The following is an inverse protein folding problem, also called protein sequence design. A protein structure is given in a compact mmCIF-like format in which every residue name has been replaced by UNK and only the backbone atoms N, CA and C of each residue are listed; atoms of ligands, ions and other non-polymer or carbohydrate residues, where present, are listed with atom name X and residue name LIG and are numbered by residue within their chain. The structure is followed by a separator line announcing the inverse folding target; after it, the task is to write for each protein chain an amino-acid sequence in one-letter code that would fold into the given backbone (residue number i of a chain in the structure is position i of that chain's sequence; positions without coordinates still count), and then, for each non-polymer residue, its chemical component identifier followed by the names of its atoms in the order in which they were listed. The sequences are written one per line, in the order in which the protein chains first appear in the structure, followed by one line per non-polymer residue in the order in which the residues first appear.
data_IF_432314420709
#
_entry.id   IF_432314420709
#
_cell.length_a   1.000
_cell.length_b   1.000
_cell.length_c   1.000
_cell.angle_alpha   90.00
_cell.angle_beta   90.00
_cell.angle_gamma   90.00
#
_symmetry.space_group_name_H-M   'P 1'
#
loop_
_entity.id
_entity.type
_entity.pdbx_description
1 polymer ?
#
# COMPACT_ATOMS: atom_id res chain seq x y z
N UNK A 1 -65.62 41.71 36.13
CA UNK A 1 -65.00 41.36 36.80
C UNK A 1 -64.76 39.72 36.72
N UNK A 2 -63.81 38.80 36.36
CA UNK A 2 -63.65 37.62 36.33
C UNK A 2 -61.76 37.53 35.78
N UNK A 3 -61.10 37.35 37.16
CA UNK A 3 -59.52 36.59 37.30
C UNK A 3 -59.31 35.97 35.91
N UNK A 4 -58.12 35.94 35.56
CA UNK A 4 -57.49 34.41 34.92
C UNK A 4 -56.53 34.12 35.22
N UNK A 5 -56.39 33.48 36.28
CA UNK A 5 -54.94 33.01 36.27
C UNK A 5 -54.06 32.38 35.41
N UNK A 6 -53.10 33.12 35.48
CA UNK A 6 -51.74 32.73 34.69
C UNK A 6 -51.18 31.54 35.70
N UNK A 7 -50.97 30.39 35.43
CA UNK A 7 -50.17 29.16 35.40
C UNK A 7 -49.09 29.08 35.36
N UNK A 8 -47.61 29.49 35.99
CA UNK A 8 -46.56 29.28 35.12
C UNK A 8 -45.99 28.15 35.28
N UNK A 9 -45.94 27.06 34.50
CA UNK A 9 -45.76 25.90 34.30
C UNK A 9 -43.67 25.90 34.42
N UNK A 10 -43.17 25.52 35.70
CA UNK A 10 -41.89 25.21 35.85
C UNK A 10 -41.43 24.39 35.12
N UNK A 11 -40.67 24.03 33.92
CA UNK A 11 -40.32 23.16 33.27
C UNK A 11 -38.60 23.00 34.07
N UNK A 12 -38.72 21.66 34.44
CA UNK A 12 -37.58 20.80 34.90
C UNK A 12 -36.78 21.01 34.08
N UNK A 13 -35.45 21.08 33.73
CA UNK A 13 -34.69 21.03 32.84
C UNK A 13 -33.96 19.61 32.74
N UNK A 14 -34.61 18.32 32.21
CA UNK A 14 -34.16 17.04 31.66
C UNK A 14 -32.54 17.21 31.67
N UNK A 15 -32.09 16.29 32.51
CA UNK A 15 -30.50 15.84 32.57
C UNK A 15 -30.41 15.56 31.34
N UNK A 16 -29.47 16.23 30.81
CA UNK A 16 -28.59 15.54 29.42
C UNK A 16 -28.15 14.49 29.66
N UNK A 17 -28.22 13.30 29.81
CA UNK A 17 -27.58 11.86 29.81
C UNK A 17 -26.66 12.04 28.78
N UNK A 18 -25.41 11.83 29.07
CA UNK A 18 -24.04 11.56 28.45
C UNK A 18 -24.02 10.97 27.15
N UNK A 19 -24.17 11.58 26.02
CA UNK A 19 -23.76 10.59 24.63
C UNK A 19 -22.29 10.00 24.58
N UNK A 20 -21.46 10.53 25.45
CA UNK A 20 -20.10 10.01 25.21
C UNK A 20 -19.76 8.32 25.34
N UNK A 21 -20.61 7.58 26.11
CA UNK A 21 -20.43 6.31 26.07
C UNK A 21 -21.38 5.27 24.99
N UNK A 22 -21.82 6.02 24.37
CA UNK A 22 -22.75 5.26 23.05
C UNK A 22 -21.14 5.02 21.90
N UNK A 23 -20.75 6.40 21.57
CA UNK A 23 -20.05 6.69 20.91
C UNK A 23 -18.37 5.56 20.83
N UNK A 24 -18.41 5.05 22.54
CA UNK A 24 -16.72 4.19 22.47
C UNK A 24 -17.39 2.78 21.74
N UNK A 25 -18.07 2.14 22.14
CA UNK A 25 -19.17 0.68 22.00
C UNK A 25 -18.91 0.89 20.20
N UNK A 26 -19.32 1.74 19.87
CA UNK A 26 -19.51 1.71 18.04
C UNK A 26 -18.15 1.58 17.27
N UNK A 27 -17.67 2.60 17.88
CA UNK A 27 -16.15 2.21 17.61
C UNK A 27 -15.10 1.22 17.85
N UNK A 28 -15.47 0.32 18.99
CA UNK A 28 -14.55 -0.72 19.24
C UNK A 28 -15.13 -2.27 18.51
N UNK A 29 -16.77 -1.82 18.63
CA UNK A 29 -17.67 -2.77 17.60
C UNK A 29 -16.45 -2.78 16.18
N UNK A 30 -16.35 -1.70 15.59
CA UNK A 30 -16.13 -1.47 13.80
C UNK A 30 -14.64 -2.16 14.27
N UNK A 31 -13.69 -1.63 15.21
CA UNK A 31 -12.32 -2.11 14.93
C UNK A 31 -12.14 -3.63 14.85
N UNK A 32 -13.30 -4.34 16.23
CA UNK A 32 -13.11 -5.63 16.33
C UNK A 32 -13.58 -6.52 14.89
N UNK A 33 -14.71 -5.57 14.24
CA UNK A 33 -15.01 -6.58 13.21
C UNK A 33 -14.53 -6.29 11.69
N UNK A 34 -13.49 -5.24 11.98
CA UNK A 34 -12.62 -5.16 10.88
C UNK A 34 -11.32 -5.75 11.09
N UNK A 35 -10.78 -6.16 12.16
CA UNK A 35 -9.80 -7.22 12.77
C UNK A 35 -9.95 -8.65 12.08
N UNK A 36 -11.45 -9.11 13.15
CA UNK A 36 -12.18 -10.26 12.45
C UNK A 36 -12.17 -10.54 10.88
N UNK A 37 -12.79 -9.43 10.45
CA UNK A 37 -12.42 -9.77 8.57
C UNK A 37 -11.54 -10.35 7.99
N UNK A 38 -9.74 -10.12 8.75
CA UNK A 38 -8.61 -10.33 8.03
C UNK A 38 -8.78 -11.70 7.79
N UNK A 39 -9.35 -12.45 9.08
CA UNK A 39 -9.24 -13.86 9.32
C UNK A 39 -9.71 -14.87 7.90
N UNK A 40 -11.02 -14.45 7.53
CA UNK A 40 -11.98 -15.03 6.31
C UNK A 40 -10.76 -14.77 5.36
N UNK A 41 -10.45 -13.96 5.20
CA UNK A 41 -9.89 -12.97 3.69
C UNK A 41 -8.53 -13.49 3.61
N UNK A 42 -7.53 -13.60 4.70
CA UNK A 42 -6.69 -14.44 4.60
C UNK A 42 -6.62 -16.01 4.20
N UNK A 43 -7.66 -16.81 4.76
CA UNK A 43 -8.19 -17.59 4.37
C UNK A 43 -8.31 -18.36 3.49
N UNK A 44 -9.20 -17.60 2.55
CA UNK A 44 -9.70 -17.47 1.01
C UNK A 44 -8.45 -17.91 0.31
N UNK A 45 -7.55 -16.52 0.27
CA UNK A 45 -6.51 -16.71 -0.42
C UNK A 45 -5.54 -17.72 -0.44
N UNK A 46 -5.43 -17.79 0.77
CA UNK A 46 -4.37 -19.30 1.62
C UNK A 46 -4.93 -20.16 0.18
N UNK A 47 -6.05 -20.42 0.59
CA UNK A 47 -7.36 -21.73 0.21
C UNK A 47 -6.69 -21.81 -1.96
N UNK A 48 -7.26 -20.53 -1.91
CA UNK A 48 -7.17 -20.22 -3.44
C UNK A 48 -5.85 -20.37 -4.42
N UNK A 49 -4.58 -19.86 -3.30
CA UNK A 49 -2.81 -19.58 -3.91
C UNK A 49 -3.06 -21.36 -4.11
N UNK A 50 -3.24 -22.07 -2.64
CA UNK A 50 -2.90 -23.76 -2.38
C UNK A 50 -3.32 -24.43 -3.55
N UNK A 51 -4.44 -24.13 -3.98
CA UNK A 51 -5.13 -24.92 -5.01
C UNK A 51 -4.86 -24.94 -6.12
N UNK A 52 -4.52 -23.40 -6.71
CA UNK A 52 -4.01 -22.64 -8.02
C UNK A 52 -2.67 -23.73 -8.18
N UNK A 53 -1.70 -23.69 -7.08
CA UNK A 53 0.19 -24.14 -7.18
C UNK A 53 -0.12 -25.35 -7.40
N UNK A 54 -1.01 -25.94 -6.54
CA UNK A 54 -0.93 -27.43 -6.90
C UNK A 54 -1.68 -28.31 -8.30
N UNK A 55 -2.30 -27.46 -8.68
CA UNK A 55 -3.45 -27.14 -10.26
C UNK A 55 -2.44 -27.42 -11.34
N UNK A 56 -0.75 -27.03 -11.23
CA UNK A 56 0.32 -26.58 -12.01
C UNK A 56 1.01 -27.84 -11.89
N UNK A 57 0.69 -29.13 -10.44
CA UNK A 57 1.75 -30.14 -10.08
C UNK A 57 2.54 -30.32 -9.18
N UNK A 58 3.29 -31.10 -8.82
CA UNK A 58 4.26 -31.23 -7.39
C UNK A 58 4.98 -30.10 -7.53
N UNK A 59 5.44 -29.37 -6.37
CA UNK A 59 5.95 -28.47 -6.38
C UNK A 59 7.73 -28.57 -6.71
N UNK A 60 8.16 -29.93 -6.31
CA UNK A 60 9.39 -30.35 -6.14
C UNK A 60 9.78 -30.36 -7.71
N UNK A 61 8.85 -31.26 -8.51
CA UNK A 61 9.05 -31.90 -9.91
C UNK A 61 9.17 -30.62 -10.36
N UNK A 62 8.22 -29.45 -10.61
CA UNK A 62 8.31 -27.87 -11.11
C UNK A 62 9.71 -27.56 -10.68
N UNK A 63 10.06 -27.83 -9.64
CA UNK A 63 11.59 -26.50 -9.38
C UNK A 63 12.36 -27.53 -9.60
N UNK A 64 12.97 -28.69 -9.25
CA UNK A 64 14.01 -29.73 -9.45
C UNK A 64 14.10 -31.09 -10.38
N UNK A 65 12.65 -30.96 -11.48
CA UNK A 65 12.49 -32.02 -12.27
C UNK A 65 13.48 -32.29 -13.28
N UNK A 66 14.30 -30.73 -13.56
CA UNK A 66 15.85 -30.97 -14.39
C UNK A 66 16.83 -31.37 -14.03
N UNK A 67 17.35 -30.90 -12.57
CA UNK A 67 18.41 -31.06 -12.02
C UNK A 67 18.29 -32.64 -11.39
N UNK A 68 17.73 -33.08 -10.82
CA UNK A 68 17.56 -34.59 -10.12
C UNK A 68 17.46 -35.66 -11.29
N UNK A 69 18.04 -36.84 -10.88
CA UNK A 69 17.43 -38.21 -11.64
C UNK A 69 15.94 -38.45 -11.21
N UNK A 70 15.23 -39.41 -11.91
CA UNK A 70 14.06 -39.46 -11.45
C UNK A 70 13.31 -40.13 -10.07
N UNK A 71 14.82 -41.55 -9.37
CA UNK A 71 14.77 -41.70 -8.32
C UNK A 71 15.08 -40.52 -7.59
N UNK A 72 15.76 -40.14 -7.22
CA UNK A 72 15.38 -38.70 -6.01
C UNK A 72 14.69 -37.94 -6.49
N UNK A 73 14.02 -37.87 -7.62
CA UNK A 73 13.37 -36.93 -7.56
C UNK A 73 11.74 -37.41 -6.56
N UNK A 74 11.67 -38.86 -7.28
CA UNK A 74 10.08 -39.80 -6.51
C UNK A 74 10.71 -40.13 -4.66
N UNK A 75 11.92 -39.78 -4.33
CA UNK A 75 12.12 -39.93 -3.06
C UNK A 75 12.17 -38.66 -2.44
N UNK A 76 12.23 -36.89 -2.90
CA UNK A 76 11.81 -36.07 -2.76
C UNK A 76 10.55 -35.66 -2.22
N UNK A 77 9.92 -36.27 -3.34
CA UNK A 77 8.21 -35.72 -3.55
C UNK A 77 7.46 -36.61 -2.10
N UNK A 78 8.29 -38.01 -2.04
CA UNK A 78 7.25 -39.06 -1.00
C UNK A 78 7.75 -38.26 0.44
N UNK A 79 9.37 -38.30 0.88
CA UNK A 79 9.62 -37.43 1.89
C UNK A 79 9.17 -36.02 2.08
N UNK A 80 8.42 -35.34 1.12
CA UNK A 80 7.81 -34.00 1.43
C UNK A 80 6.15 -34.74 1.02
N UNK A 81 5.82 -35.72 1.51
CA UNK A 81 4.50 -36.06 1.34
C UNK A 81 3.21 -35.28 -0.25
N UNK A 82 4.14 -35.03 -1.03
CA UNK A 82 3.54 -34.55 -2.17
C UNK A 82 2.67 -35.47 -2.82
N UNK A 83 3.05 -36.91 -2.80
CA UNK A 83 2.37 -38.34 -3.19
C UNK A 83 0.86 -38.47 -2.26
N UNK A 84 0.54 -37.63 -1.77
CA UNK A 84 -0.64 -37.84 -0.53
C UNK A 84 -1.92 -37.33 -0.95
N UNK A 85 -2.68 -37.71 -0.87
CA UNK A 85 -4.82 -37.09 -1.33
C UNK A 85 -4.22 -35.50 -1.08
N UNK A 86 -4.55 -34.68 -1.61
CA UNK A 86 -4.76 -32.92 -1.81
C UNK A 86 -5.33 -32.54 -0.68
N UNK A 87 -5.89 -33.34 -0.24
CA UNK A 87 -6.88 -32.59 1.08
C UNK A 87 -6.09 -33.00 2.37
N UNK A 88 -5.22 -33.98 2.14
CA UNK A 88 -3.94 -34.57 3.30
C UNK A 88 -2.97 -33.13 3.53
N UNK A 89 -2.83 -33.19 2.05
CA UNK A 89 -1.63 -32.19 2.09
C UNK A 89 -2.19 -30.14 2.56
N UNK A 90 -3.22 -30.22 2.32
CA UNK A 90 -3.86 -28.60 2.01
C UNK A 90 -4.08 -28.85 3.85
N UNK A 91 -4.76 -29.90 4.78
CA UNK A 91 -4.44 -29.99 5.68
C UNK A 91 -3.52 -29.86 6.90
N UNK A 92 -2.15 -30.21 6.08
CA UNK A 92 -1.08 -30.35 6.48
C UNK A 92 -0.28 -28.79 6.67
N UNK A 93 -0.70 -28.39 5.56
CA UNK A 93 -0.39 -26.80 5.09
C UNK A 93 -0.99 -26.45 5.88
N UNK A 94 -2.35 -25.64 6.03
CA UNK A 94 -2.78 -25.44 7.03
C UNK A 94 -2.24 -25.35 8.72
N UNK A 95 -1.93 -26.48 9.33
CA UNK A 95 -1.35 -26.79 10.27
C UNK A 95 0.16 -25.72 10.51
N UNK A 96 0.83 -26.29 9.65
CA UNK A 96 2.11 -25.64 9.48
C UNK A 96 1.88 -23.85 9.29
N UNK A 97 1.10 -23.69 9.07
CA UNK A 97 1.05 -22.21 8.71
C UNK A 97 0.07 -21.63 10.36
N UNK A 98 -0.64 -22.71 10.97
CA UNK A 98 -0.37 -21.80 12.27
C UNK A 98 -0.02 -21.80 12.96
N UNK A 99 1.69 -22.62 12.88
CA UNK A 99 2.65 -22.68 13.36
C UNK A 99 3.95 -21.43 13.45
N UNK A 100 3.39 -20.74 12.12
CA UNK A 100 4.18 -20.45 11.46
C UNK A 100 5.07 -20.45 10.55
N UNK A 101 5.47 -21.91 10.27
CA UNK A 101 5.84 -22.14 9.38
C UNK A 101 5.24 -22.10 7.88
N UNK A 102 5.77 -21.38 7.26
CA UNK A 102 5.73 -21.01 5.49
C UNK A 102 6.89 -21.84 4.41
N UNK A 103 7.09 -22.77 5.09
CA UNK A 103 8.11 -23.67 4.34
C UNK A 103 9.03 -23.21 4.38
N UNK A 104 10.25 -23.94 3.44
CA UNK A 104 11.31 -23.92 2.75
C UNK A 104 11.19 -23.85 1.38
N UNK A 105 12.19 -22.75 0.52
CA UNK A 105 11.98 -22.48 -0.73
C UNK A 105 12.67 -23.91 -1.48
N UNK A 106 12.58 -24.64 -2.67
CA UNK A 106 12.88 -25.37 -3.09
C UNK A 106 14.74 -24.90 -4.04
N UNK A 107 14.88 -24.35 -4.43
CA UNK A 107 15.85 -23.78 -5.12
C UNK A 107 17.43 -23.14 -4.59
N UNK A 108 16.79 -22.93 -2.84
CA UNK A 108 18.52 -22.14 -2.27
C UNK A 108 17.99 -22.56 -1.00
N UNK A 109 17.00 -23.11 -0.79
CA UNK A 109 17.03 -24.02 0.79
C UNK A 109 16.83 -22.87 1.67
N UNK A 110 16.50 -21.79 1.79
CA UNK A 110 16.32 -20.63 2.51
C UNK A 110 14.78 -20.90 3.38
N UNK A 111 14.45 -20.77 4.85
CA UNK A 111 13.03 -20.31 5.00
C UNK A 111 12.51 -19.09 4.75
N UNK A 112 11.08 -19.18 4.07
CA UNK A 112 10.56 -18.46 3.31
C UNK A 112 10.10 -17.06 4.30
N UNK A 113 10.07 -17.19 5.35
CA UNK A 113 9.98 -16.28 6.63
C UNK A 113 11.17 -15.19 6.33
N UNK A 114 12.30 -15.63 6.04
CA UNK A 114 13.67 -15.37 6.17
C UNK A 114 13.64 -14.11 4.95
N UNK A 115 13.38 -14.77 3.88
CA UNK A 115 12.93 -14.03 2.59
C UNK A 115 11.71 -12.55 2.96
N UNK A 116 11.03 -12.45 3.93
CA UNK A 116 10.46 -11.72 4.48
C UNK A 116 11.23 -10.94 5.01
N UNK A 117 11.42 -10.92 6.01
CA UNK A 117 12.36 -9.89 7.06
C UNK A 117 13.54 -9.57 5.91
N UNK A 118 13.80 -9.95 5.01
CA UNK A 118 15.34 -9.41 4.30
C UNK A 118 14.58 -8.33 3.68
N UNK A 119 13.47 -8.78 2.67
CA UNK A 119 13.09 -8.19 1.12
C UNK A 119 12.12 -7.32 1.69
N UNK A 120 10.82 -7.65 2.35
CA UNK A 120 9.66 -6.73 2.84
C UNK A 120 9.97 -5.15 3.51
N UNK A 121 11.32 -4.66 4.07
CA UNK A 121 12.01 -3.80 4.10
C UNK A 121 11.78 -2.76 3.03
N UNK A 122 12.76 -3.62 1.66
CA UNK A 122 12.63 -2.65 0.14
C UNK A 122 11.65 -2.60 -0.20
N UNK A 123 10.34 -3.37 0.00
CA UNK A 123 8.84 -3.28 -0.25
C UNK A 123 8.32 -2.24 0.36
N UNK A 124 8.58 -1.63 1.49
CA UNK A 124 8.03 -0.60 2.14
C UNK A 124 8.67 0.91 2.05
N UNK A 125 9.45 0.58 2.37
CA UNK A 125 10.66 1.52 1.91
C UNK A 125 10.23 2.20 0.04
N UNK A 126 10.11 1.13 -0.70
CA UNK A 126 9.69 2.01 -2.14
C UNK A 126 8.30 2.30 -1.93
N UNK A 127 7.20 1.33 -1.38
CA UNK A 127 5.70 2.06 -1.73
C UNK A 127 5.78 3.65 -0.90
N UNK A 128 6.61 3.66 0.34
CA UNK A 128 6.35 5.03 1.24
C UNK A 128 7.27 5.74 0.61
N UNK A 129 7.93 5.94 -0.23
CA UNK A 129 8.91 6.88 -1.14
C UNK A 129 7.75 7.01 -2.56
N UNK A 130 6.92 6.37 -2.72
CA UNK A 130 6.10 6.44 -3.88
C UNK A 130 4.53 7.19 -3.55
N UNK A 131 4.35 6.73 -1.96
CA UNK A 131 3.29 7.79 -1.64
C UNK A 131 3.60 8.90 -1.23
N UNK A 132 4.83 9.56 -0.76
CA UNK A 132 5.24 11.05 -0.85
C UNK A 132 5.21 11.76 -2.29
N UNK A 133 5.32 11.07 -3.19
CA UNK A 133 5.46 11.60 -4.59
C UNK A 133 3.90 11.44 -4.87
N UNK A 134 3.68 9.91 -4.38
CA UNK A 134 1.79 10.50 -5.10
C UNK A 134 0.65 11.93 -4.53
N UNK A 135 1.41 11.68 -3.24
CA UNK A 135 0.77 12.80 -2.59
C UNK A 135 1.04 14.40 -2.49
N UNK A 136 2.57 14.72 -3.34
CA UNK A 136 2.89 16.20 -3.46
C UNK A 136 2.45 16.48 -4.49
N UNK A 137 2.37 15.30 -5.91
CA UNK A 137 1.70 15.75 -7.11
C UNK A 137 0.33 16.14 -6.76
N UNK A 138 -0.31 14.68 -6.30
CA UNK A 138 -1.84 14.35 -6.36
C UNK A 138 -2.35 16.00 -5.78
N UNK A 139 -1.89 16.00 -4.69
CA UNK A 139 -2.31 16.99 -3.90
C UNK A 139 -2.22 18.65 -4.59
N UNK A 140 -0.87 18.69 -4.87
CA UNK A 140 -0.43 19.88 -5.01
C UNK A 140 -0.97 20.56 -6.70
N UNK A 141 -1.29 19.39 -7.86
CA UNK A 141 -1.70 19.81 -8.89
C UNK A 141 -3.02 19.34 -9.11
N UNK A 142 -3.77 18.86 -8.02
CA UNK A 142 -5.24 18.40 -7.99
C UNK A 142 -5.79 20.05 -7.31
N UNK A 143 -5.06 20.55 -6.05
CA UNK A 143 -5.36 21.72 -5.68
C UNK A 143 -5.28 23.29 -6.63
N UNK A 144 -4.03 23.03 -7.17
CA UNK A 144 -4.14 23.73 -8.49
C UNK A 144 -4.91 23.75 -9.43
N UNK A 145 -5.31 22.93 -10.06
CA UNK A 145 -6.64 22.25 -11.14
C UNK A 145 -8.01 22.86 -10.78
N UNK A 146 -8.36 22.36 -9.19
CA UNK A 146 -9.29 23.32 -8.55
C UNK A 146 -9.18 24.92 -9.01
N UNK A 147 -8.51 25.72 -8.59
CA UNK A 147 -7.93 26.58 -8.44
C UNK A 147 -8.16 27.31 -9.95
N UNK A 148 -7.30 26.45 -10.85
CA UNK A 148 -7.52 27.48 -11.77
C UNK A 148 -8.75 26.61 -13.09
N UNK A 149 -9.88 26.37 -12.46
CA UNK A 149 -10.95 25.37 -13.12
C UNK A 149 -11.61 25.96 -14.54
N UNK A 150 -11.21 25.25 -15.63
CA UNK A 150 -12.16 25.83 -16.73
C UNK A 150 -10.95 26.72 -17.23
N UNK A 151 -9.73 26.45 -17.12
CA UNK A 151 -8.92 27.23 -17.96
C UNK A 151 -7.37 25.87 -18.08
N UNK A 152 -6.93 26.76 -19.53
CA UNK A 152 -5.80 25.86 -20.09
C UNK A 152 -5.19 25.06 -19.12
N UNK A 153 -5.04 25.55 -17.99
CA UNK A 153 -4.01 24.87 -16.75
C UNK A 153 -4.74 23.66 -16.07
N UNK A 154 -6.23 24.17 -15.86
CA UNK A 154 -6.52 22.57 -15.48
C UNK A 154 -6.93 21.99 -16.65
N UNK A 155 -7.17 22.12 -17.66
CA UNK A 155 -7.29 20.67 -19.14
C UNK A 155 -5.88 20.32 -18.84
N UNK A 156 -4.69 20.87 -19.00
CA UNK A 156 -3.17 20.37 -18.65
C UNK A 156 -3.17 19.20 -17.63
N UNK A 157 -3.74 19.62 -16.78
CA UNK A 157 -3.28 19.04 -15.48
C UNK A 157 -4.20 17.52 -15.83
N UNK A 158 -5.54 17.48 -16.02
CA UNK A 158 -6.53 16.43 -16.01
C UNK A 158 -5.72 15.69 -17.39
N UNK A 159 -5.33 16.33 -17.95
CA UNK A 159 -4.77 15.30 -19.55
C UNK A 159 -3.54 14.63 -18.73
N UNK A 160 -2.82 15.33 -18.17
CA UNK A 160 -1.78 14.25 -17.47
C UNK A 160 -2.08 13.67 -16.38
N UNK A 161 -3.31 13.68 -15.23
CA UNK A 161 -3.86 13.05 -14.64
C UNK A 161 -4.29 11.82 -15.44
N UNK A 162 -4.73 11.51 -16.77
CA UNK A 162 -5.57 11.01 -17.45
C UNK A 162 -3.98 9.96 -18.01
N UNK A 163 -2.98 10.31 -18.30
CA UNK A 163 -1.83 9.47 -19.14
C UNK A 163 -1.29 8.91 -17.85
N UNK A 164 -0.90 9.42 -16.81
CA UNK A 164 -0.41 8.43 -15.75
C UNK A 164 -1.60 7.43 -14.99
N UNK A 165 -2.42 8.01 -14.90
CA UNK A 165 -3.42 6.51 -14.77
C UNK A 165 -3.72 5.76 -15.76
N UNK A 166 -3.84 6.13 -16.68
CA UNK A 166 -3.92 5.22 -18.16
C UNK A 166 -2.95 4.42 -18.58
N UNK A 167 -1.26 4.74 -18.56
CA UNK A 167 -0.36 4.40 -18.76
C UNK A 167 0.06 3.00 -17.56
N UNK A 168 0.48 1.71 -17.93
CA UNK A 168 1.14 0.48 -17.04
C UNK A 168 2.28 1.27 -16.36
N UNK A 169 2.21 0.86 -15.43
CA UNK A 169 3.44 1.70 -14.19
C UNK A 169 4.84 0.70 -14.82
N UNK A 170 5.03 -0.17 -15.20
CA UNK A 170 6.29 -0.65 -15.88
C UNK A 170 6.16 -0.08 -16.94
N UNK A 171 5.44 0.55 -17.70
CA UNK A 171 6.33 0.97 -18.66
C UNK A 171 6.35 2.17 -18.71
N UNK A 172 5.68 2.75 -18.17
CA UNK A 172 6.16 4.66 -17.67
C UNK A 172 7.73 4.31 -16.65
N UNK A 173 8.33 3.42 -15.97
CA UNK A 173 9.28 2.58 -15.77
C UNK A 173 10.19 3.09 -16.30
N UNK A 174 9.51 2.40 -17.72
CA UNK A 174 10.97 1.93 -18.97
C UNK A 174 11.46 3.45 -19.61
N UNK A 175 10.54 4.37 -19.96
CA UNK A 175 10.04 5.40 -20.39
C UNK A 175 11.59 6.11 -19.53
N UNK A 176 10.83 6.00 -17.74
CA UNK A 176 11.46 7.40 -17.09
C UNK A 176 13.10 6.58 -16.98
N UNK A 177 13.73 5.62 -17.18
CA UNK A 177 14.75 4.50 -17.56
C UNK A 177 15.62 5.31 -18.57
N UNK A 178 15.28 5.10 -19.65
CA UNK A 178 15.73 5.13 -21.01
C UNK A 178 15.77 7.08 -21.00
N UNK A 179 14.95 8.02 -20.14
CA UNK A 179 15.38 9.44 -20.28
C UNK A 179 16.37 9.77 -19.17
N UNK A 180 16.36 8.96 -17.95
CA UNK A 180 17.05 9.99 -16.81
C UNK A 180 18.12 9.03 -16.66
N UNK A 181 18.61 7.74 -16.91
CA UNK A 181 19.13 6.54 -16.35
C UNK A 181 20.16 6.89 -18.29
N UNK A 182 19.85 6.89 -19.48
CA UNK A 182 19.91 6.20 -20.41
C UNK A 182 20.55 7.76 -21.12
N UNK A 183 19.63 8.39 -21.73
CA UNK A 183 19.99 9.63 -22.30
C UNK A 183 20.30 10.68 -21.56
N UNK A 184 19.85 11.15 -20.83
CA UNK A 184 20.41 12.16 -19.70
C UNK A 184 21.52 11.58 -18.66
N UNK A 185 22.08 10.33 -18.25
CA UNK A 185 22.75 10.00 -17.42
C UNK A 185 22.95 10.82 -16.34
N UNK A 186 21.80 10.96 -15.02
CA UNK A 186 21.66 11.70 -14.20
C UNK A 186 20.63 11.11 -13.19
N UNK A 187 20.28 9.75 -13.04
CA UNK A 187 19.71 9.10 -12.17
C UNK A 187 20.27 7.46 -12.54
N UNK A 188 20.28 6.65 -11.92
CA UNK A 188 20.71 4.96 -11.88
C UNK A 188 19.60 3.95 -12.72
N UNK A 189 19.90 3.44 -12.92
CA UNK A 189 18.82 2.78 -13.64
C UNK A 189 18.44 1.90 -13.36
N UNK A 190 19.19 0.78 -11.86
CA UNK A 190 18.42 -0.72 -11.15
C UNK A 190 19.21 -0.41 -9.86
N UNK A 191 18.80 -0.83 -9.38
CA UNK A 191 19.07 -1.27 -7.83
C UNK A 191 18.45 -0.61 -6.43
N UNK A 192 19.23 -0.81 -5.35
CA UNK A 192 18.83 -0.23 -4.15
C UNK A 192 20.04 0.69 -4.17
N UNK A 193 21.22 0.55 -4.16
CA UNK A 193 22.54 1.26 -3.95
C UNK A 193 23.12 0.88 -5.28
N UNK A 194 24.63 1.48 -4.98
CA UNK A 194 25.78 0.95 -5.37
C UNK A 194 26.17 0.08 -4.84
N UNK A 195 27.40 -0.91 -5.27
CA UNK A 195 28.23 -1.43 -4.55
C UNK A 195 28.67 -1.42 -3.24
N UNK A 196 29.25 -0.28 -3.69
CA UNK A 196 30.53 0.32 -2.69
C UNK A 196 29.26 0.77 -1.27
N UNK A 197 28.51 1.15 -1.61
CA UNK A 197 27.37 1.49 -0.55
C UNK A 197 26.25 0.22 -0.12
N UNK A 198 26.28 -0.61 -0.87
CA UNK A 198 25.68 -2.29 0.15
C UNK A 198 26.91 -2.93 0.51
N UNK A 199 28.12 -2.68 0.04
CA UNK A 199 29.01 -3.04 0.88
C UNK A 199 29.27 -2.20 2.41
N UNK A 200 29.12 -1.41 2.69
CA UNK A 200 28.80 -0.70 3.88
C UNK A 200 28.29 -1.13 4.57
N UNK A 201 26.82 -1.13 4.57
CA UNK A 201 26.05 -1.64 4.96
C UNK A 201 25.95 -2.99 5.85
N UNK A 202 27.09 -3.30 5.39
CA UNK A 202 27.42 -5.16 6.11
C UNK A 202 28.32 -4.55 7.47
N UNK A 203 28.61 -2.81 7.58
CA UNK A 203 29.26 -3.29 8.55
C UNK A 203 28.38 -2.64 10.21
N UNK A 204 27.58 -2.60 9.72
CA UNK A 204 25.91 -2.36 10.74
C UNK A 204 26.22 -3.56 11.48
N UNK A 205 25.82 -3.45 13.10
CA UNK A 205 25.76 -4.09 13.42
C UNK A 205 24.24 -4.86 13.73
N UNK A 206 23.44 -4.09 13.21
CA UNK A 206 22.25 -4.12 13.30
C UNK A 206 21.64 -3.91 12.05
N UNK A 207 21.74 -4.24 10.75
CA UNK A 207 21.18 -3.50 10.06
C UNK A 207 19.42 -3.85 9.51
N UNK A 208 18.90 -2.59 9.17
CA UNK A 208 17.00 -2.77 9.62
C UNK A 208 16.49 -3.45 8.58
N UNK A 209 17.37 -3.52 7.22
CA UNK A 209 16.91 -3.51 5.44
C UNK A 209 16.33 -2.21 4.99
N UNK A 210 15.90 -0.94 6.17
CA UNK A 210 15.50 0.22 5.40
C UNK A 210 16.71 1.04 4.94
N UNK A 211 17.53 1.12 3.90
CA UNK A 211 18.69 1.69 3.22
C UNK A 211 18.71 3.34 3.45
N UNK A 212 17.65 3.65 3.56
CA UNK A 212 17.53 5.33 4.10
C UNK A 212 18.13 5.00 5.51
N UNK A 213 16.92 4.76 6.33
CA UNK A 213 17.51 4.13 7.96
C UNK A 213 18.92 3.78 8.22
N UNK A 214 19.31 2.39 7.29
CA UNK A 214 20.53 2.34 7.54
C UNK A 214 22.14 3.17 7.16
N UNK A 215 21.90 4.54 5.58
CA UNK A 215 22.49 5.09 5.41
C UNK A 215 22.75 6.28 6.95
N UNK A 216 21.57 6.77 7.22
CA UNK A 216 21.56 7.37 8.22
C UNK A 216 22.20 6.97 9.90
N UNK A 217 22.13 5.56 10.50
CA UNK A 217 22.96 4.90 10.91
C UNK A 217 24.72 5.07 10.90
N UNK A 218 24.91 4.76 9.00
CA UNK A 218 25.99 4.57 9.18
C UNK A 218 26.40 6.17 9.04
N UNK A 219 25.54 7.14 9.32
CA UNK A 219 26.55 8.95 9.26
C UNK A 219 27.01 9.43 7.92
N UNK A 220 27.20 8.44 6.84
CA UNK A 220 27.76 8.82 5.63
C UNK A 220 27.10 9.25 4.66
N UNK A 221 26.86 10.91 4.14
CA UNK A 221 26.19 11.79 3.39
C UNK A 221 26.20 10.83 1.65
N UNK A 222 27.23 10.14 1.71
CA UNK A 222 27.74 9.89 0.08
C UNK A 222 26.98 8.68 0.26
N UNK A 223 26.38 8.05 0.88
CA UNK A 223 25.62 6.50 1.38
C UNK A 223 24.29 6.97 0.91
N UNK A 224 23.89 8.05 1.37
CA UNK A 224 22.37 8.32 1.84
C UNK A 224 21.91 9.23 0.83
N UNK A 225 22.72 9.84 -0.06
CA UNK A 225 22.42 10.29 -1.76
C UNK A 225 22.52 9.30 -2.64
N UNK A 226 23.11 8.44 -2.26
CA UNK A 226 23.45 6.97 -3.17
C UNK A 226 22.29 6.52 -3.48
N UNK A 227 21.83 5.96 -2.16
CA UNK A 227 20.11 5.18 -1.76
C UNK A 227 19.09 6.42 -2.12
N UNK A 228 18.98 7.43 -2.19
CA UNK A 228 18.21 8.25 -2.53
C UNK A 228 18.26 8.17 -4.12
N UNK A 229 19.07 8.83 -4.88
CA UNK A 229 19.10 8.72 -6.12
C UNK A 229 18.99 7.36 -7.02
N UNK A 230 18.69 6.13 -6.44
CA UNK A 230 18.46 4.98 -6.68
C UNK A 230 16.40 4.76 -6.56
N UNK A 231 16.30 5.36 -5.77
CA UNK A 231 14.90 5.43 -4.84
C UNK A 231 13.93 6.62 -6.07
N UNK A 232 14.29 7.62 -6.35
CA UNK A 232 13.73 8.33 -7.55
C UNK A 232 12.92 7.35 -8.63
N UNK A 233 13.66 7.19 -9.45
CA UNK A 233 13.14 7.13 -10.93
C UNK A 233 11.90 5.68 -9.80
N UNK A 234 11.89 4.70 -9.03
CA UNK A 234 11.41 3.80 -9.02
C UNK A 234 9.90 4.07 -8.26
N UNK A 235 10.35 5.37 -7.26
CA UNK A 235 9.27 5.99 -6.56
C UNK A 235 8.61 6.99 -7.47
N UNK A 236 8.89 7.65 -8.32
CA UNK A 236 8.22 8.26 -9.23
C UNK A 236 7.73 7.85 -10.24
N UNK A 237 8.38 6.36 -10.61
CA UNK A 237 7.05 5.53 -11.69
C UNK A 237 5.81 4.85 -11.07
N UNK A 238 5.71 4.36 -9.39
CA UNK A 238 4.86 4.16 -8.82
C UNK A 238 4.16 4.68 -8.34
N UNK A 239 4.57 6.06 -7.79
CA UNK A 239 3.81 7.39 -7.24
C UNK A 239 2.69 8.18 -8.25
N UNK A 240 3.21 8.05 -9.94
CA UNK A 240 2.67 9.03 -10.82
C UNK A 240 1.00 8.36 -10.95
N UNK A 241 1.31 7.10 -11.27
CA UNK A 241 0.31 6.14 -11.22
C UNK A 241 -1.20 6.77 -10.16
N UNK A 242 -0.44 6.89 -8.50
CA UNK A 242 -1.68 6.96 -7.97
C UNK A 242 -1.81 8.56 -7.69
N UNK A 243 -0.67 9.39 -8.33
CA UNK A 243 -1.30 10.58 -8.22
C UNK A 243 -1.72 11.10 -9.34
N UNK A 244 -2.29 10.79 -10.62
CA UNK A 244 -3.36 10.89 -11.23
C UNK A 244 -4.87 10.45 -10.62
N UNK A 245 -4.97 9.51 -9.71
CA UNK A 245 -6.43 9.52 -8.96
C UNK A 245 -6.30 10.56 -8.16
N UNK A 246 -5.34 10.55 -7.18
CA UNK A 246 -5.54 11.84 -6.48
C UNK A 246 -5.79 13.70 -7.24
N UNK A 247 -5.01 13.51 -7.67
CA UNK A 247 -5.25 15.01 -8.99
C UNK A 247 -7.11 15.06 -9.05
N UNK A 248 -7.57 13.85 -9.75
CA UNK A 248 -8.88 14.11 -9.78
C UNK A 248 -9.76 14.33 -8.89
N UNK A 249 -9.08 13.34 -7.61
CA UNK A 249 -10.19 13.40 -6.31
C UNK A 249 -10.08 14.48 -5.41
N UNK A 250 -8.57 15.38 -5.73
CA UNK A 250 -8.65 15.97 -5.12
C UNK A 250 -9.49 17.36 -5.82
N UNK A 251 -9.24 17.63 -7.15
CA UNK A 251 -10.32 18.78 -8.01
C UNK A 251 -11.33 18.68 -7.48
N UNK A 252 -12.20 17.32 -7.86
CA UNK A 252 -13.60 17.36 -7.81
C UNK A 252 -14.09 17.49 -6.45
N UNK A 253 -13.57 16.85 -5.18
CA UNK A 253 -13.68 17.53 -3.68
C UNK A 253 -14.04 18.77 -3.43
N UNK A 254 -12.17 19.51 -3.98
CA UNK A 254 -12.36 21.09 -3.75
C UNK A 254 -13.46 21.67 -4.37
N UNK A 255 -13.57 21.25 -5.70
CA UNK A 255 -14.51 22.29 -6.41
C UNK A 255 -16.22 21.68 -5.26
N UNK A 256 -16.33 20.78 -5.45
CA UNK A 256 -17.96 20.53 -4.88
C UNK A 256 -17.96 21.42 -3.24
N UNK A 257 -16.70 21.26 -2.67
CA UNK A 257 -16.79 21.89 -0.98
C UNK A 257 -17.06 23.23 -1.56
N UNK A 258 -16.03 24.16 -2.79
CA UNK A 258 -16.22 25.29 -2.75
C UNK A 258 -17.76 25.75 -3.26
N UNK A 259 -18.29 25.41 -4.04
CA UNK A 259 -19.73 25.37 -4.49
C UNK A 259 -20.56 25.12 -3.06
N UNK A 260 -20.24 24.62 -1.99
CA UNK A 260 -21.25 24.23 -0.45
C UNK A 260 -22.13 25.64 0.23
N UNK A 261 -23.22 25.65 0.23
CA UNK A 261 -23.89 27.12 0.97
C UNK A 261 -23.17 27.13 2.09
N UNK A 262 -22.63 26.66 2.42
CA UNK A 262 -21.94 27.16 3.56
C UNK A 262 -20.65 28.01 3.62
N UNK A 263 -20.00 27.80 2.24
CA UNK A 263 -19.24 28.34 1.21
C UNK A 263 -19.25 30.07 1.34
N UNK A 264 -20.79 29.78 0.68
CA UNK A 264 -21.35 31.02 -0.26
C UNK A 264 -21.81 31.81 1.18
N UNK A 265 -22.21 31.52 2.07
CA UNK A 265 -22.52 31.81 3.62
C UNK A 265 -21.12 32.77 4.01
N UNK A 266 -20.41 31.99 3.78
CA UNK A 266 -18.99 32.85 4.17
C UNK A 266 -18.31 33.90 3.26
N UNK A 267 -18.84 33.73 1.94
CA UNK A 267 -17.93 34.31 0.84
C UNK A 267 -19.24 35.50 0.76
N UNK A 268 -20.78 36.03 1.51
CA UNK A 268 -21.80 36.93 1.86
C UNK A 268 -21.14 38.00 2.80
N UNK A 269 -20.39 36.99 4.24
CA UNK A 269 -19.89 37.88 5.22
C UNK A 269 -18.63 38.43 5.07
N UNK A 270 -17.76 38.80 3.34
CA UNK A 270 -16.92 39.53 3.01
C UNK A 270 -15.66 38.77 3.72
N UNK A 271 -15.40 37.49 3.39
CA UNK A 271 -14.75 36.35 3.49
C UNK A 271 -13.51 36.61 1.95
N UNK A 272 -12.25 36.80 1.74
CA UNK A 272 -11.59 36.61 0.70
C UNK A 272 -11.41 35.26 0.12
N UNK A 273 -11.94 35.54 -1.46
CA UNK A 273 -11.74 34.07 -1.97
C UNK A 273 -10.16 33.20 -1.78
N UNK A 274 -9.28 33.70 -1.63
CA UNK A 274 -8.01 33.21 -0.92
C UNK A 274 -8.29 31.85 -0.05
N UNK A 275 -8.88 32.85 1.26
CA UNK A 275 -9.22 32.29 2.29
C UNK A 275 -10.26 30.95 2.33
N UNK A 276 -11.57 31.48 1.47
CA UNK A 276 -12.61 30.63 0.93
C UNK A 276 -12.07 29.43 0.71
N UNK A 277 -10.89 29.14 -0.38
CA UNK A 277 -10.75 28.10 -0.71
C UNK A 277 -9.59 27.60 0.10
N UNK A 278 -8.72 28.24 0.82
CA UNK A 278 -7.73 27.51 1.09
C UNK A 278 -7.85 27.11 2.96
N UNK A 279 -8.84 27.41 3.83
CA UNK A 279 -9.39 27.26 4.57
C UNK A 279 -10.66 26.42 4.83
N UNK A 280 -11.85 27.03 4.00
CA UNK A 280 -13.15 26.86 4.02
C UNK A 280 -13.28 25.48 2.84
N UNK A 281 -13.21 25.57 2.03
CA UNK A 281 -13.21 24.11 1.17
C UNK A 281 -12.10 23.23 1.36
N UNK A 282 -10.53 23.33 1.66
CA UNK A 282 -9.58 22.61 1.49
C UNK A 282 -9.84 21.39 2.93
N UNK A 283 -10.32 21.74 3.85
CA UNK A 283 -10.27 21.09 4.88
C UNK A 283 -11.63 20.40 5.18
N UNK A 284 -12.69 20.30 4.58
CA UNK A 284 -13.77 19.40 4.51
C UNK A 284 -13.62 18.53 3.04
N UNK A 285 -12.99 19.45 2.53
CA UNK A 285 -12.60 18.30 0.85
C UNK A 285 -11.66 17.26 1.38
N UNK A 286 -10.53 17.29 2.46
CA UNK A 286 -9.46 16.11 2.97
C UNK A 286 -10.14 14.82 3.42
N UNK A 287 -11.69 15.06 3.86
CA UNK A 287 -12.56 13.56 4.35
C UNK A 287 -12.05 12.64 3.52
N UNK A 288 -13.02 12.64 2.53
CA UNK A 288 -13.22 11.53 1.18
C UNK A 288 -11.88 11.46 0.69
N UNK A 289 -10.50 12.51 0.59
CA UNK A 289 -9.62 12.30 -0.14
C UNK A 289 -8.47 11.36 0.68
N UNK A 290 -8.63 11.39 2.45
CA UNK A 290 -7.86 10.19 3.17
C UNK A 290 -8.41 8.94 3.20
N UNK A 291 -9.84 8.93 3.08
CA UNK A 291 -10.50 7.71 3.01
C UNK A 291 -9.81 7.34 1.72
N UNK A 292 -10.04 7.48 0.63
CA UNK A 292 -9.44 6.69 -0.54
C UNK A 292 -7.66 6.00 -0.70
N UNK A 293 -7.08 7.58 0.10
CA UNK A 293 -5.64 7.33 0.51
C UNK A 293 -5.24 5.90 0.68
N UNK A 294 -6.19 5.20 1.86
CA UNK A 294 -6.14 3.79 2.26
C UNK A 294 -6.33 2.77 1.03
N UNK A 295 -7.23 2.83 0.48
CA UNK A 295 -7.12 1.84 -0.75
C UNK A 295 -6.07 1.97 -1.99
N UNK A 296 -5.60 3.29 -2.18
CA UNK A 296 -4.48 3.49 -2.90
C UNK A 296 -3.27 3.32 -2.14
N UNK A 297 -2.76 2.99 -0.70
CA UNK A 297 -1.86 2.15 -0.76
C UNK A 297 -1.92 1.06 -0.64
N UNK A 298 -2.94 0.18 -0.36
CA UNK A 298 -3.18 -1.17 -0.99
C UNK A 298 -2.69 -1.59 -2.49
N UNK A 299 -3.19 -1.19 -3.30
CA UNK A 299 -2.94 -0.96 -4.63
C UNK A 299 -1.46 -0.92 -4.92
N UNK A 300 -0.84 0.40 -3.96
CA UNK A 300 0.39 0.69 -4.21
C UNK A 300 1.16 -0.72 -4.21
N UNK A 301 1.40 -1.12 -3.08
CA UNK A 301 1.73 -2.44 -2.79
C UNK A 301 1.45 -3.82 -3.67
N UNK A 302 0.30 -3.66 -4.37
CA UNK A 302 -0.04 -4.82 -5.58
C UNK A 302 0.86 -4.36 -6.47
N UNK A 303 1.15 -3.16 -6.79
CA UNK A 303 1.66 -2.69 -8.42
C UNK A 303 3.32 -2.77 -7.92
N UNK A 304 3.73 -2.53 -6.58
CA UNK A 304 4.79 -2.80 -6.39
C UNK A 304 5.83 -3.38 -6.68
N UNK A 305 5.54 -4.76 -6.83
CA UNK A 305 5.72 -5.94 -8.11
C UNK A 305 6.39 -5.76 -8.92
N UNK A 306 5.71 -5.26 -10.13
CA UNK A 306 6.17 -4.65 -11.50
C UNK A 306 7.01 -3.81 -11.89
N UNK A 307 6.71 -2.56 -10.57
CA UNK A 307 8.10 -1.17 -10.38
C UNK A 307 9.52 -2.26 -9.87
N UNK A 308 9.31 -3.23 -8.51
CA UNK A 308 10.17 -3.80 -8.17
C UNK A 308 11.25 -4.55 -9.73
N UNK A 309 10.46 -5.21 -10.00
CA UNK A 309 11.09 -5.90 -11.69
C UNK A 309 11.76 -4.95 -12.33
N UNK A 310 11.15 -3.79 -12.92
CA UNK A 310 11.74 -2.83 -13.71
C UNK A 310 12.82 -2.69 -13.40
N UNK A 311 13.21 -2.08 -12.35
CA UNK A 311 13.89 -1.32 -11.49
C UNK A 311 15.25 -2.15 -11.01
N UNK A 312 15.30 -3.25 -10.74
CA UNK A 312 15.72 -4.36 -10.29
C UNK A 312 15.90 -4.32 -8.44
N UNK A 313 15.13 -3.63 -7.94
CA UNK A 313 14.78 -3.30 -6.48
C UNK A 313 14.39 -4.56 -5.82
N UNK A 314 15.29 -4.73 -5.00
CA UNK A 314 14.96 -6.43 -4.32
C UNK A 314 14.40 -6.06 -3.11
N UNK A 315 12.75 -6.15 -3.40
CA UNK A 315 12.18 -6.39 -2.58
C UNK A 315 11.20 -7.74 -2.97
N UNK A 316 10.07 -7.67 -2.45
CA UNK A 316 9.36 -9.16 -2.34
C UNK A 316 8.41 -9.29 -3.55
N UNK A 317 7.79 -8.01 -3.88
CA UNK A 317 7.97 -8.41 -5.22
C UNK A 317 8.84 -8.77 -6.50
N UNK A 318 10.20 -8.16 -6.57
CA UNK A 318 11.23 -8.64 -6.81
C UNK A 318 11.16 -10.30 -6.87
N UNK A 319 11.47 -10.82 -5.78
CA UNK A 319 11.62 -11.68 -5.34
C UNK A 319 10.79 -13.01 -5.89
N UNK A 320 9.37 -12.68 -5.14
CA UNK A 320 8.11 -13.36 -6.28
C UNK A 320 8.27 -13.97 -7.92
N UNK A 321 8.68 -12.70 -8.21
CA UNK A 321 9.06 -12.88 -9.77
C UNK A 321 10.11 -13.82 -9.92
N UNK A 322 10.87 -14.01 -9.27
CA UNK A 322 12.26 -14.87 -9.54
C UNK A 322 12.08 -16.12 -9.19
N UNK A 323 11.47 -16.23 -7.83
CA UNK A 323 10.79 -17.44 -7.46
C UNK A 323 10.03 -18.24 -8.86
N UNK A 324 9.01 -17.44 -8.95
CA UNK A 324 8.45 -18.03 -10.05
C UNK A 324 8.78 -18.17 -11.40
N UNK A 325 9.61 -17.53 -11.84
CA UNK A 325 10.63 -17.67 -12.92
C UNK A 325 11.59 -18.80 -12.74
N UNK A 326 11.72 -19.36 -11.43
CA UNK A 326 12.29 -20.69 -10.90
C UNK A 326 11.62 -21.93 -10.76
N UNK A 327 10.26 -21.53 -11.10
CA UNK A 327 9.15 -22.58 -10.52
C UNK A 327 9.57 -23.71 -9.48
N UNK A 328 9.25 -22.53 -7.98
CA UNK A 328 9.69 -22.09 -6.87
C UNK A 328 8.21 -22.44 -6.21
N UNK A 329 7.29 -23.38 -6.32
CA UNK A 329 5.89 -22.78 -6.27
C UNK A 329 5.88 -22.61 -4.21
N UNK A 330 6.88 -23.60 -3.41
CA UNK A 330 6.51 -23.30 -2.82
C UNK A 330 7.16 -22.00 -1.62
N UNK A 331 8.22 -21.24 -2.67
CA UNK A 331 8.14 -19.86 -1.82
C UNK A 331 7.44 -18.88 -2.88
N UNK A 332 6.71 -18.92 -3.73
CA UNK A 332 6.00 -18.26 -4.33
C UNK A 332 4.50 -17.93 -3.43
N UNK A 333 4.01 -19.39 -2.72
CA UNK A 333 3.11 -19.43 -2.28
C UNK A 333 3.14 -18.61 -0.96
N UNK A 334 4.58 -18.82 0.00
CA UNK A 334 4.68 -17.56 0.98
C UNK A 334 4.27 -17.01 0.71
N UNK A 335 5.49 -16.66 -0.02
CA UNK A 335 5.64 -14.86 -0.34
C UNK A 335 4.25 -14.09 -0.44
N UNK A 336 3.68 -14.63 -1.51
CA UNK A 336 1.79 -14.04 -1.67
C UNK A 336 1.10 -14.01 -0.70
N UNK A 337 1.18 -15.17 0.24
CA UNK A 337 0.40 -15.25 1.71
C UNK A 337 0.97 -14.02 2.07
N UNK A 338 1.79 -13.81 2.61
CA UNK A 338 2.70 -13.16 3.43
C UNK A 338 2.12 -11.73 2.81
N UNK A 339 2.25 -11.17 1.40
CA UNK A 339 1.81 -9.51 0.61
C UNK A 339 0.47 -9.74 0.92
N UNK A 340 -0.32 -10.56 1.18
CA UNK A 340 -1.60 -10.98 1.16
C UNK A 340 -2.01 -10.17 2.82
N UNK A 341 -1.30 -10.55 3.92
CA UNK A 341 -1.05 -10.28 5.29
C UNK A 341 -1.07 -9.12 5.59
N UNK A 342 0.07 -8.40 4.65
CA UNK A 342 0.95 -7.44 4.77
C UNK A 342 -0.15 -6.08 4.20
N UNK A 343 -1.16 -7.06 3.01
CA UNK A 343 -2.20 -6.11 2.57
C UNK A 343 -3.22 -5.69 3.47
N UNK A 344 -3.73 -6.91 3.83
CA UNK A 344 -4.88 -6.72 5.29
C UNK A 344 -4.31 -6.05 6.18
N UNK A 345 -3.61 -6.23 6.56
CA UNK A 345 -3.02 -5.82 7.91
C UNK A 345 -3.16 -4.12 7.58
N UNK A 346 -2.61 -3.42 6.50
CA UNK A 346 -2.14 -2.19 5.98
C UNK A 346 -3.92 -1.21 6.00
N UNK A 347 -5.03 -2.33 4.70
CA UNK A 347 -6.32 -2.20 4.93
C UNK A 347 -7.09 -1.93 6.10
N UNK A 348 -6.46 -2.93 7.35
CA UNK A 348 -7.37 -2.25 8.51
C UNK A 348 -7.22 -1.35 9.38
N UNK A 349 -4.87 -0.94 9.30
CA UNK A 349 -4.52 0.83 9.82
C UNK A 349 -5.69 1.38 9.23
N UNK A 350 -5.61 1.46 8.12
CA UNK A 350 -6.28 2.42 7.24
C UNK A 350 -7.67 3.02 7.41
N UNK A 351 -8.32 2.04 7.68
CA UNK A 351 -10.18 1.63 7.89
C UNK A 351 -9.99 2.18 9.63
N UNK A 352 -9.13 1.82 10.24
CA UNK A 352 -8.90 2.56 11.86
C UNK A 352 -9.02 4.40 11.68
N UNK A 353 -7.68 4.01 11.11
CA UNK A 353 -7.23 6.27 10.71
C UNK A 353 -8.70 6.25 10.22
N UNK A 354 -9.16 6.41 9.15
CA UNK A 354 -10.36 6.65 8.60
C UNK A 354 -11.62 6.63 9.23
N UNK A 355 -12.02 5.99 10.02
CA UNK A 355 -12.93 5.96 11.35
C UNK A 355 -12.49 6.82 12.26
N UNK A 356 -11.19 7.16 13.13
CA UNK A 356 -11.28 8.25 13.57
C UNK A 356 -10.78 9.54 12.92
N UNK A 357 -11.04 9.86 11.70
CA UNK A 357 -11.20 10.97 11.29
C UNK A 357 -12.41 11.27 10.98
N UNK A 358 -13.67 10.27 10.75
CA UNK A 358 -14.84 10.50 10.20
C UNK A 358 -15.57 9.58 10.76
N UNK A 359 -16.55 9.73 12.11
CA UNK A 359 -17.10 9.13 12.59
C UNK A 359 -18.21 8.82 11.90
N UNK A 360 -18.56 9.17 10.46
CA UNK A 360 -19.84 8.59 9.80
C UNK A 360 -19.49 6.96 9.04
N UNK A 361 -18.48 6.86 9.14
CA UNK A 361 -17.59 5.63 8.64
C UNK A 361 -18.15 4.51 9.56
N UNK A 362 -18.33 4.80 10.40
CA UNK A 362 -18.52 3.66 11.92
C UNK A 362 -20.18 3.27 11.87
N UNK A 363 -20.46 3.82 10.98
CA UNK A 363 -22.28 3.09 10.59
C UNK A 363 -21.97 2.03 9.10
#
# INVERSE_FOLDING_TARGET
MSDSAIATSSATPAKAKTKKNRLSGSFFRFVLTRFLLIIPTVFILVTIVFFVMRATGDPISAALGGRLTPAELQQRIHAAGYDRPLIVQYVDYLGGLLHGDLGTTLTDNQPVISILTHYGAATFELAFLALIVALIVGIGLGRLAARKRDRAADAGIRTFAILCYATPVFFLGLVLKLIFAVWLNILPASGRSDLNSEMQFTRLVSPTGFYIIDAIQLGDMNVLVDVLRHAVLPAVALGLLTAGVFIRLVRTNVISTYNSGYVEAARSRGVSEKRLLNKHAWRPALIPIITVMGMQIALMLAGAVLTETTFEWKGLGFMLSQYLKARDFVAVQGIVILIAIIVAVVNFIVDVIAALIDPRVRY
#
